data_IF_149862989619
#
_entry.id   IF_149862989619
#
_cell.length_a   1.000
_cell.length_b   1.000
_cell.length_c   1.000
_cell.angle_alpha   90.00
_cell.angle_beta   90.00
_cell.angle_gamma   90.00
#
_symmetry.space_group_name_H-M   'P 1'
#
loop_
_entity.id
_entity.type
_entity.pdbx_description
1 polymer ?
#
# COMPACT_ATOMS: atom_id res chain seq x y z
N UNK A 1 14.48 5.86 14.05
CA UNK A 1 14.46 5.78 13.65
C UNK A 1 13.78 5.64 12.44
N UNK A 2 14.15 5.84 11.83
CA UNK A 2 14.30 5.56 11.16
C UNK A 2 13.66 4.66 10.41
N UNK A 3 12.94 3.93 10.31
CA UNK A 3 12.87 2.92 9.35
C UNK A 3 12.31 3.71 8.24
N UNK A 4 12.35 4.13 7.95
CA UNK A 4 12.21 4.71 6.02
C UNK A 4 11.20 3.83 5.76
N UNK A 5 10.10 3.17 6.62
CA UNK A 5 9.64 2.68 5.78
C UNK A 5 8.21 3.71 5.73
N UNK A 6 7.55 2.76 5.95
CA UNK A 6 5.70 3.59 5.78
C UNK A 6 5.06 3.62 7.23
N UNK A 7 4.86 5.13 7.37
CA UNK A 7 4.08 5.14 8.74
C UNK A 7 2.82 4.14 9.39
N UNK A 8 2.62 3.63 10.39
CA UNK A 8 1.35 2.94 10.08
C UNK A 8 0.03 3.88 10.16
N UNK A 9 0.01 4.91 9.80
CA UNK A 9 -1.17 5.75 9.58
C UNK A 9 -1.02 5.29 8.09
N UNK A 10 -0.28 5.49 7.25
CA UNK A 10 0.08 5.42 5.70
C UNK A 10 -0.31 4.13 5.80
N UNK A 11 -0.07 3.07 5.93
CA UNK A 11 -0.49 1.65 6.12
C UNK A 11 -1.75 1.40 5.86
N UNK A 12 -2.53 1.87 7.07
CA UNK A 12 -4.06 1.54 7.23
C UNK A 12 -4.72 2.44 6.38
N UNK A 13 -4.05 3.66 5.69
CA UNK A 13 -5.03 4.11 4.80
C UNK A 13 -5.34 3.54 3.21
N UNK A 14 -3.84 2.73 2.67
CA UNK A 14 -3.60 1.69 1.77
C UNK A 14 -4.76 0.43 1.97
N UNK A 15 -4.79 0.19 3.36
CA UNK A 15 -5.31 -1.18 3.48
C UNK A 15 -6.79 -1.02 3.40
N UNK A 16 -7.18 0.23 3.96
CA UNK A 16 -8.67 0.76 3.99
C UNK A 16 -9.19 0.68 2.34
N UNK A 17 -7.99 1.52 1.75
CA UNK A 17 -8.64 1.76 -0.10
C UNK A 17 -8.53 0.09 -0.45
N UNK A 18 -7.90 -0.87 -0.36
CA UNK A 18 -7.81 -1.98 -0.61
C UNK A 18 -8.53 -2.82 -0.26
N UNK A 19 -9.60 -2.45 0.81
CA UNK A 19 -10.76 -3.53 1.28
C UNK A 19 -12.17 -2.62 1.09
N UNK A 20 -11.82 -1.29 0.35
CA UNK A 20 -13.03 -1.02 -0.15
C UNK A 20 -12.84 -1.47 -1.64
N UNK A 21 -12.13 -1.57 -2.07
CA UNK A 21 -11.76 -2.11 -4.04
C UNK A 21 -11.02 -3.56 -3.58
N UNK A 22 -12.21 -4.45 -3.92
CA UNK A 22 -11.96 -5.53 -3.79
C UNK A 22 -10.82 -6.14 -5.10
N UNK A 23 -10.93 -5.35 -6.07
CA UNK A 23 -10.21 -6.14 -7.52
C UNK A 23 -8.85 -5.41 -7.26
N UNK A 24 -9.33 -4.60 -7.02
CA UNK A 24 -7.24 -3.61 -6.55
C UNK A 24 -6.56 -4.94 -5.24
N UNK A 25 -7.50 -5.15 -4.05
CA UNK A 25 -7.16 -5.99 -3.47
C UNK A 25 -6.18 -7.31 -3.41
N UNK A 26 -7.29 -8.17 -4.46
CA UNK A 26 -7.31 -8.98 -5.00
C UNK A 26 -5.41 -9.37 -5.72
N UNK A 27 -5.86 -8.33 -6.69
CA UNK A 27 -4.98 -7.84 -7.23
C UNK A 27 -3.40 -7.95 -6.51
N UNK A 28 -3.38 -7.06 -5.63
CA UNK A 28 -2.50 -6.71 -4.42
C UNK A 28 -1.81 -7.97 -4.04
N UNK A 29 -3.07 -8.46 -3.25
CA UNK A 29 -1.94 -9.58 -2.86
C UNK A 29 -1.51 -10.91 -3.26
N UNK A 30 -2.25 -10.63 -4.87
CA UNK A 30 -1.19 -11.52 -6.25
C UNK A 30 0.01 -11.35 -6.46
N UNK A 31 0.46 -9.72 -6.03
CA UNK A 31 1.89 -9.44 -6.44
C UNK A 31 2.71 -10.29 -5.70
N UNK A 32 4.13 -10.28 -6.11
CA UNK A 32 5.04 -10.75 -5.28
C UNK A 32 5.61 -9.49 -4.22
N UNK A 33 6.02 -9.93 -3.00
CA UNK A 33 6.48 -8.77 -2.29
C UNK A 33 6.99 -7.73 -2.68
N UNK A 34 8.08 -7.61 -3.85
CA UNK A 34 8.65 -6.62 -3.77
C UNK A 34 7.83 -5.97 -4.51
N UNK A 35 6.88 -6.56 -5.23
CA UNK A 35 5.43 -5.56 -6.21
C UNK A 35 5.15 -5.05 -4.89
N UNK A 36 4.44 -5.86 -4.20
CA UNK A 36 3.59 -4.62 -3.03
C UNK A 36 4.11 -3.74 -2.69
N UNK A 37 5.75 -4.25 -2.13
CA UNK A 37 6.11 -2.51 -1.48
C UNK A 37 6.15 -1.65 -2.54
N UNK A 38 6.52 -1.36 -3.94
CA UNK A 38 6.58 -0.80 -5.11
C UNK A 38 4.91 -0.17 -4.98
N UNK A 39 4.08 -1.12 -4.89
CA UNK A 39 2.59 -0.44 -5.42
C UNK A 39 2.93 0.36 -4.45
N UNK A 40 2.75 0.05 -3.04
CA UNK A 40 2.46 0.78 -1.69
C UNK A 40 3.49 2.19 -1.97
N UNK A 41 4.13 2.51 -2.45
CA UNK A 41 5.44 3.29 -2.28
C UNK A 41 4.32 4.69 -3.15
N UNK A 42 4.13 3.94 -4.36
CA UNK A 42 3.51 4.70 -5.82
C UNK A 42 2.09 5.07 -5.40
N UNK A 43 1.68 4.26 -4.54
CA UNK A 43 0.16 4.30 -4.09
C UNK A 43 0.08 5.95 -3.14
N UNK A 44 0.72 5.56 -2.09
CA UNK A 44 0.79 6.96 -0.94
C UNK A 44 1.49 7.91 -1.64
N UNK A 45 2.43 7.69 -2.67
CA UNK A 45 3.19 9.39 -3.02
C UNK A 45 1.87 10.22 -3.77
N UNK A 46 0.87 9.20 -4.50
CA UNK A 46 0.08 9.53 -5.19
C UNK A 46 -1.15 10.31 -4.39
N UNK A 47 -1.46 9.57 -3.29
CA UNK A 47 -2.98 9.86 -2.46
C UNK A 47 -2.63 10.38 -1.14
N UNK A 48 -1.71 9.46 -0.49
CA UNK A 48 -1.31 10.32 0.96
C UNK A 48 -0.46 10.92 0.74
N UNK A 49 0.64 11.51 0.04
CA UNK A 49 1.85 11.97 0.67
C UNK A 49 1.90 13.00 -0.67
#
# INVERSE_FOLDING_TARGET
MGQGGFTPKALMCALSHLLNNKAQGVGFVAMAEPHQMLWLRTWLAKHYY
#
